data_IF_740486756865
#
_entry.id   IF_740486756865
#
_cell.length_a   1.000
_cell.length_b   1.000
_cell.length_c   1.000
_cell.angle_alpha   90.00
_cell.angle_beta   90.00
_cell.angle_gamma   90.00
#
_symmetry.space_group_name_H-M   'P 1'
#
loop_
_entity.id
_entity.type
_entity.pdbx_description
1 polymer ?
#
# COMPACT_ATOMS: atom_id res chain seq x y z
N UNK A 1 22.65 -24.73 -7.61
CA UNK A 1 24.10 -25.81 -7.54
C UNK A 1 23.38 -27.21 -7.30
N UNK A 2 24.25 -28.49 -7.67
CA UNK A 2 24.05 -29.44 -7.71
C UNK A 2 25.10 -29.75 -6.89
N UNK A 3 24.88 -30.89 -6.53
CA UNK A 3 26.46 -31.89 -5.73
C UNK A 3 27.22 -32.27 -6.45
N UNK A 4 28.67 -32.40 -6.36
CA UNK A 4 29.67 -32.63 -7.32
C UNK A 4 29.52 -34.50 -6.93
N UNK A 5 30.05 -35.56 -7.97
CA UNK A 5 30.90 -36.61 -7.63
C UNK A 5 32.08 -36.37 -6.64
N UNK A 6 33.29 -35.77 -6.11
CA UNK A 6 33.82 -36.23 -5.40
C UNK A 6 33.21 -35.59 -3.80
N UNK A 7 32.19 -34.86 -3.44
CA UNK A 7 31.61 -34.80 -2.19
C UNK A 7 31.07 -35.74 -2.04
N UNK A 8 30.05 -36.69 -2.57
CA UNK A 8 29.98 -37.93 -2.43
C UNK A 8 31.02 -39.17 -2.00
N UNK A 9 31.93 -38.50 -2.65
CA UNK A 9 33.13 -39.85 -2.12
C UNK A 9 33.11 -39.63 -0.90
N UNK A 10 33.77 -37.69 -0.68
CA UNK A 10 34.16 -37.58 0.77
C UNK A 10 32.86 -38.01 2.03
N UNK A 11 31.58 -38.14 1.44
CA UNK A 11 30.59 -37.85 1.96
C UNK A 11 31.05 -40.10 2.70
N UNK A 12 30.96 -40.82 1.74
CA UNK A 12 31.34 -41.90 2.25
C UNK A 12 32.34 -42.38 2.90
N UNK A 13 33.88 -41.75 2.85
CA UNK A 13 34.87 -41.78 3.08
C UNK A 13 34.77 -41.91 4.83
N UNK A 14 33.77 -40.58 5.13
CA UNK A 14 33.72 -40.04 6.52
C UNK A 14 32.39 -40.98 6.97
N UNK A 15 31.92 -42.03 6.46
CA UNK A 15 30.92 -42.66 6.71
C UNK A 15 29.61 -41.97 7.00
N UNK A 16 29.57 -41.13 6.49
CA UNK A 16 27.87 -39.76 6.55
C UNK A 16 27.41 -40.36 5.11
N UNK A 17 26.20 -40.48 5.23
CA UNK A 17 25.43 -40.26 4.57
C UNK A 17 24.10 -38.89 4.28
N UNK A 18 24.00 -38.37 2.69
CA UNK A 18 23.31 -36.81 2.75
C UNK A 18 21.54 -37.56 3.54
N UNK A 19 21.51 -36.30 4.05
CA UNK A 19 20.00 -36.44 4.67
C UNK A 19 18.60 -36.58 3.47
N UNK A 20 17.63 -37.10 3.56
CA UNK A 20 16.50 -36.95 2.60
C UNK A 20 16.24 -36.14 2.24
N UNK A 21 16.00 -36.00 0.67
CA UNK A 21 15.68 -34.99 -0.27
C UNK A 21 14.10 -33.89 0.54
N UNK A 22 13.94 -33.16 0.68
CA UNK A 22 12.29 -32.52 0.89
C UNK A 22 11.98 -32.57 -0.44
N UNK A 23 10.27 -32.75 -0.26
CA UNK A 23 9.77 -32.28 -1.09
C UNK A 23 9.59 -31.40 -1.98
N UNK A 24 9.93 -32.02 -3.27
CA UNK A 24 10.18 -30.53 -4.28
C UNK A 24 8.57 -29.90 -4.60
N UNK A 25 9.08 -28.65 -4.78
CA UNK A 25 7.55 -28.15 -4.58
C UNK A 25 6.87 -28.60 -6.49
N UNK A 26 5.65 -28.94 -5.96
CA UNK A 26 4.80 -29.29 -7.19
C UNK A 26 4.50 -27.89 -8.01
N UNK A 27 5.56 -28.20 -9.42
CA UNK A 27 5.20 -27.10 -10.54
C UNK A 27 4.19 -27.48 -11.08
N UNK A 28 2.85 -27.22 -10.98
CA UNK A 28 1.64 -28.05 -11.34
C UNK A 28 1.40 -27.14 -12.61
N UNK A 29 1.82 -28.31 -13.12
CA UNK A 29 1.16 -27.67 -15.00
C UNK A 29 -0.74 -28.41 -14.62
N UNK A 30 -1.27 -27.75 -15.62
CA UNK A 30 -3.40 -27.56 -15.86
C UNK A 30 -3.37 -28.84 -15.94
N UNK A 31 -4.47 -28.80 -15.00
CA UNK A 31 -5.87 -30.12 -15.09
C UNK A 31 -6.55 -30.15 -13.77
N UNK A 32 -8.12 -29.53 -13.56
CA UNK A 32 -8.95 -29.32 -13.04
C UNK A 32 -9.91 -30.90 -13.21
N UNK A 33 -10.85 -30.70 -12.26
CA UNK A 33 -10.78 -30.82 -10.58
C UNK A 33 -11.76 -31.66 -9.68
N UNK A 34 -11.55 -31.92 -8.81
CA UNK A 34 -12.05 -32.70 -8.05
C UNK A 34 -12.41 -32.65 -6.37
N UNK A 35 -13.66 -31.68 -5.52
CA UNK A 35 -13.81 -32.57 -4.35
C UNK A 35 -13.59 -31.33 -3.33
N UNK A 36 -13.96 -30.41 -2.88
CA UNK A 36 -14.38 -30.30 -1.98
C UNK A 36 -13.40 -29.63 -0.72
N UNK A 37 -12.12 -29.83 -0.99
CA UNK A 37 -11.44 -29.04 -0.31
C UNK A 37 -10.66 -27.24 -1.53
N UNK A 38 -11.40 -26.22 -0.32
CA UNK A 38 -10.98 -24.77 -0.38
C UNK A 38 -9.16 -24.81 -1.16
N UNK A 39 -9.57 -24.85 -2.48
CA UNK A 39 -8.36 -23.92 -3.22
C UNK A 39 -6.87 -24.03 -2.68
N UNK A 40 -6.33 -24.98 -2.78
CA UNK A 40 -5.23 -25.49 -3.34
C UNK A 40 -4.99 -24.79 -4.75
N UNK A 41 -4.68 -23.32 -4.83
CA UNK A 41 -4.70 -22.48 -5.87
C UNK A 41 -3.63 -21.22 -5.91
N UNK A 42 -3.08 -21.01 -4.56
CA UNK A 42 -2.37 -20.24 -4.16
C UNK A 42 -1.58 -19.06 -4.45
N UNK A 43 -2.24 -18.70 -5.42
CA UNK A 43 -2.31 -17.09 -5.67
C UNK A 43 -2.33 -16.38 -4.20
N UNK A 44 -0.97 -16.21 -3.38
CA UNK A 44 -1.22 -15.79 -1.95
C UNK A 44 -2.30 -14.54 -2.25
N UNK A 45 -3.60 -14.79 -1.34
CA UNK A 45 -4.10 -13.24 -1.68
C UNK A 45 -3.41 -12.28 -1.30
N UNK A 46 -2.96 -11.56 -2.77
CA UNK A 46 -1.96 -10.64 -2.32
C UNK A 46 -3.14 -9.43 -1.48
N UNK A 47 -2.00 -9.25 -0.35
CA UNK A 47 -2.64 -8.42 0.71
C UNK A 47 -2.88 -6.96 0.04
N UNK A 48 -4.16 -6.12 0.27
CA UNK A 48 -4.35 -4.69 -0.17
C UNK A 48 -3.71 -3.67 -0.33
N UNK A 49 -2.62 -3.88 0.40
CA UNK A 49 -1.46 -3.04 0.19
C UNK A 49 -0.36 -3.43 -0.91
N UNK A 50 -0.30 -4.52 -1.22
CA UNK A 50 0.38 -5.08 -2.45
C UNK A 50 -0.53 -4.12 -3.61
N UNK A 51 -1.73 -4.35 -3.79
CA UNK A 51 -2.67 -4.23 -4.86
C UNK A 51 -3.26 -2.94 -5.50
N UNK A 52 -3.18 -1.77 -4.09
CA UNK A 52 -3.66 -0.49 -4.14
C UNK A 52 -2.44 0.14 -4.94
N UNK A 53 -3.10 1.41 -5.56
CA UNK A 53 -2.02 2.18 -6.44
C UNK A 53 -2.31 3.58 -6.18
N UNK A 54 -3.72 3.80 -5.06
CA UNK A 54 -3.85 5.03 -5.13
C UNK A 54 -3.11 5.43 -3.61
N UNK A 55 -2.30 6.34 -3.47
CA UNK A 55 -1.22 6.79 -2.31
C UNK A 55 -2.07 6.66 -1.25
N UNK A 56 -3.15 7.62 -1.01
CA UNK A 56 -3.74 7.69 0.16
C UNK A 56 -4.44 6.60 0.73
N UNK A 57 -5.25 5.35 -0.10
CA UNK A 57 -6.01 4.44 0.00
C UNK A 57 -4.88 3.47 0.61
N UNK A 58 -3.45 3.00 0.00
CA UNK A 58 -2.00 2.66 0.14
C UNK A 58 -1.52 3.11 1.44
N UNK A 59 -1.86 3.85 2.15
CA UNK A 59 -1.23 5.13 3.34
C UNK A 59 -2.48 4.36 4.51
N UNK A 60 -3.37 4.25 4.11
CA UNK A 60 -4.42 4.41 5.34
C UNK A 60 -4.48 2.26 5.42
N UNK A 61 -4.12 1.59 4.39
CA UNK A 61 -4.28 0.10 4.65
C UNK A 61 -2.78 0.30 5.32
N UNK A 62 -1.63 0.55 4.96
CA UNK A 62 -0.02 0.54 5.60
C UNK A 62 -0.49 0.39 7.11
N UNK A 63 -1.37 1.85 7.88
CA UNK A 63 -1.30 2.33 9.22
C UNK A 63 -2.48 0.58 9.93
N UNK A 64 -3.45 0.43 9.03
CA UNK A 64 -4.17 -0.58 9.41
C UNK A 64 -3.55 -2.08 9.55
N UNK A 65 -2.65 -2.49 8.78
CA UNK A 65 -1.59 -3.23 8.42
C UNK A 65 -0.24 -3.24 9.22
N UNK A 66 -0.34 -2.19 10.12
CA UNK A 66 0.97 -1.59 11.05
C UNK A 66 0.38 -1.03 12.14
N UNK A 67 -0.18 -1.69 13.42
CA UNK A 67 0.04 -1.32 14.94
C UNK A 67 1.25 -0.65 15.27
N UNK A 68 2.17 -1.31 15.01
CA UNK A 68 3.40 -1.00 15.53
C UNK A 68 3.99 -0.18 14.81
N UNK A 69 3.77 0.70 14.02
CA UNK A 69 4.08 1.80 13.09
C UNK A 69 5.11 1.03 11.83
N UNK A 70 5.56 -0.27 12.25
CA UNK A 70 6.74 -0.59 11.90
C UNK A 70 6.91 -0.86 9.97
N UNK A 71 6.85 0.08 9.43
CA UNK A 71 6.67 -0.64 7.78
C UNK A 71 7.93 -0.71 7.19
N UNK A 72 7.80 -2.00 5.84
CA UNK A 72 9.10 -2.51 5.18
C UNK A 72 9.53 -1.00 4.18
N UNK A 73 10.78 -1.06 4.22
CA UNK A 73 11.20 -0.37 3.21
C UNK A 73 10.93 -0.10 1.72
N UNK A 74 10.20 -1.08 1.52
CA UNK A 74 9.91 -1.38 -0.29
C UNK A 74 8.34 -1.02 -0.12
N UNK A 75 7.45 -1.25 0.58
CA UNK A 75 6.28 -0.81 0.80
C UNK A 75 6.49 1.41 0.70
N UNK A 76 7.21 1.82 1.49
CA UNK A 76 7.83 3.32 1.65
C UNK A 76 8.18 4.07 0.45
N UNK A 77 8.89 2.70 -0.37
CA UNK A 77 9.58 3.51 -1.64
C UNK A 77 7.99 3.40 -2.62
N UNK A 78 7.70 2.76 -2.44
CA UNK A 78 6.37 1.99 -3.37
C UNK A 78 5.62 3.66 -3.22
N UNK A 79 4.67 4.02 -2.07
CA UNK A 79 4.35 4.78 -1.68
C UNK A 79 4.84 6.37 -1.62
N UNK A 80 6.53 6.31 -1.95
CA UNK A 80 6.81 7.79 -2.26
C UNK A 80 6.81 7.57 -4.29
N UNK A 81 6.45 6.33 -4.89
CA UNK A 81 6.25 6.39 -6.35
C UNK A 81 4.95 6.53 -6.61
N UNK A 82 3.98 6.42 -6.22
CA UNK A 82 2.97 6.44 -5.94
C UNK A 82 2.83 7.82 -5.84
N UNK A 83 3.19 8.92 -4.71
CA UNK A 83 2.86 10.14 -4.93
C UNK A 83 3.20 11.02 -5.62
N UNK A 84 4.75 10.47 -6.40
CA UNK A 84 5.72 11.38 -7.31
C UNK A 84 4.55 11.19 -8.48
N UNK A 85 3.98 10.09 -9.06
CA UNK A 85 3.26 9.66 -10.02
C UNK A 85 2.17 10.74 -10.03
N UNK A 86 1.50 10.78 -8.69
CA UNK A 86 0.30 11.75 -8.55
C UNK A 86 0.96 13.39 -9.20
N UNK A 87 1.71 13.54 -8.71
CA UNK A 87 2.16 15.05 -8.79
C UNK A 87 3.11 15.12 -10.23
N UNK A 88 3.65 13.95 -10.94
CA UNK A 88 3.80 14.74 -12.42
C UNK A 88 2.91 13.86 -13.38
N UNK A 89 1.54 14.30 -13.34
CA UNK A 89 0.71 14.07 -14.85
C UNK A 89 1.56 13.68 -15.57
N UNK A 90 1.62 12.97 -16.45
CA UNK A 90 1.72 13.03 -18.26
C UNK A 90 1.52 13.97 -18.74
N UNK A 91 2.35 14.22 -19.61
CA UNK A 91 1.71 15.63 -20.54
C UNK A 91 0.55 15.46 -21.45
N UNK A 92 -0.67 15.28 -20.56
CA UNK A 92 -1.85 15.17 -21.56
C UNK A 92 -2.82 14.40 -20.76
N UNK A 93 -2.73 14.33 -19.23
CA UNK A 93 -3.79 13.61 -18.22
C UNK A 93 -4.10 14.68 -17.43
N UNK A 94 -5.33 15.35 -17.83
CA UNK A 94 -5.88 16.60 -16.75
C UNK A 94 -6.18 15.64 -15.83
N UNK A 95 -5.68 16.35 -14.13
CA UNK A 95 -6.01 16.19 -13.04
C UNK A 95 -7.74 15.61 -12.76
N UNK A 96 -7.92 15.00 -12.41
CA UNK A 96 -9.43 14.47 -12.00
C UNK A 96 -9.48 15.69 -10.95
N UNK A 97 -10.05 16.73 -11.22
CA UNK A 97 -10.41 17.29 -10.09
C UNK A 97 -11.99 16.24 -9.89
N UNK A 98 -12.03 16.56 -8.51
CA UNK A 98 -13.26 16.08 -8.02
C UNK A 98 -14.70 17.13 -8.34
N UNK A 99 -15.54 17.05 -8.96
CA UNK A 99 -16.37 17.00 -9.92
C UNK A 99 -17.42 17.37 -8.51
N UNK A 100 -17.49 18.84 -8.54
CA UNK A 100 -18.23 19.52 -7.51
C UNK A 100 -19.54 19.68 -8.28
N UNK A 101 -20.66 18.68 -8.41
CA UNK A 101 -22.21 18.30 -8.61
C UNK A 101 -22.72 19.98 -8.62
N UNK A 102 -22.28 20.92 -8.97
CA UNK A 102 -23.38 22.24 -8.46
C UNK A 102 -24.54 22.32 -9.85
N UNK A 103 -25.46 21.74 -10.03
CA UNK A 103 -26.58 21.59 -10.60
C UNK A 103 -28.14 22.06 -9.06
N UNK A 104 -27.79 23.18 -9.30
CA UNK A 104 -28.87 23.73 -8.39
C UNK A 104 -30.62 23.49 -8.46
N UNK A 105 -31.00 22.56 -7.57
CA UNK A 105 -32.55 23.16 -7.11
C UNK A 105 -32.89 23.54 -5.95
N UNK A 106 -33.65 24.63 -6.19
CA UNK A 106 -34.27 25.78 -5.67
C UNK A 106 -35.09 24.69 -4.32
N UNK A 107 -34.68 24.97 -3.06
CA UNK A 107 -35.35 24.89 -2.03
C UNK A 107 -35.20 25.24 -1.01
N UNK A 108 -36.01 26.18 -0.47
CA UNK A 108 -35.70 26.73 0.86
C UNK A 108 -35.73 26.08 2.01
N UNK A 109 -34.20 26.23 2.42
CA UNK A 109 -34.23 25.81 3.73
C UNK A 109 -33.21 26.72 4.74
N UNK A 110 -33.77 27.40 5.83
CA UNK A 110 -32.94 27.78 6.92
C UNK A 110 -31.73 26.56 7.51
N UNK A 111 -30.72 26.77 6.98
CA UNK A 111 -29.64 26.14 7.31
C UNK A 111 -27.94 27.53 6.86
N UNK A 112 -27.75 28.09 7.17
CA UNK A 112 -26.55 29.24 6.99
C UNK A 112 -26.01 29.96 8.30
N UNK A 113 -25.82 29.37 9.69
CA UNK A 113 -25.20 29.85 10.50
C UNK A 113 -24.62 29.20 11.14
N UNK A 114 -24.22 27.78 11.25
CA UNK A 114 -23.17 27.02 11.56
C UNK A 114 -21.85 26.92 10.56
N UNK A 115 -21.78 26.98 9.26
CA UNK A 115 -21.29 26.76 8.60
C UNK A 115 -20.35 28.18 8.14
N UNK A 116 -20.99 29.24 8.14
CA UNK A 116 -19.97 30.65 8.30
C UNK A 116 -19.15 31.24 9.56
N UNK A 117 -19.81 30.40 10.71
CA UNK A 117 -19.09 30.45 11.83
C UNK A 117 -18.12 29.55 11.52
N UNK A 118 -17.85 28.39 11.21
CA UNK A 118 -17.13 27.09 10.78
C UNK A 118 -15.53 27.89 9.93
N UNK A 119 -16.18 28.63 8.79
CA UNK A 119 -15.41 28.89 7.66
C UNK A 119 -14.36 30.43 8.79
N UNK A 120 -15.33 31.21 8.85
CA UNK A 120 -14.65 32.00 10.29
C UNK A 120 -13.20 31.27 11.25
N UNK A 121 -13.84 30.15 11.89
CA UNK A 121 -12.96 29.89 13.16
C UNK A 121 -11.51 29.04 12.20
N UNK A 122 -11.77 28.34 10.76
CA UNK A 122 -10.70 27.67 10.00
C UNK A 122 -9.98 29.23 9.45
N UNK A 123 -10.62 30.17 9.23
CA UNK A 123 -9.83 31.40 8.66
C UNK A 123 -9.04 32.23 9.84
N UNK A 124 -9.31 31.63 10.96
CA UNK A 124 -8.31 32.29 12.62
C UNK A 124 -7.60 31.12 12.81
N UNK A 125 -7.57 29.59 12.48
CA UNK A 125 -6.65 28.94 12.55
C UNK A 125 -5.64 29.16 12.13
N UNK A 126 -6.19 29.08 10.48
CA UNK A 126 -5.19 29.35 9.51
C UNK A 126 -3.90 31.05 9.71
N UNK A 127 -4.82 31.70 10.24
CA UNK A 127 -4.11 33.02 10.42
C UNK A 127 -3.23 32.79 11.57
N UNK A 128 -3.71 32.42 12.78
CA UNK A 128 -2.55 31.67 13.82
C UNK A 128 -1.59 31.06 13.66
N UNK A 129 -2.09 29.61 12.67
CA UNK A 129 -0.72 28.94 12.17
C UNK A 129 0.52 29.72 11.54
N UNK A 130 -0.15 30.72 11.04
CA UNK A 130 1.10 31.12 9.92
C UNK A 130 1.63 32.52 11.05
N UNK A 131 1.28 33.18 11.73
CA UNK A 131 2.02 33.56 12.44
C UNK A 131 3.14 32.71 13.52
N UNK A 132 2.17 31.73 14.09
CA UNK A 132 3.19 30.36 14.60
C UNK A 132 4.85 30.60 13.66
N UNK A 133 4.69 30.07 12.49
CA UNK A 133 6.00 29.34 11.77
C UNK A 133 6.86 30.75 11.53
N UNK A 134 6.22 32.53 11.54
CA UNK A 134 6.76 33.67 11.51
C UNK A 134 7.54 34.11 12.72
N UNK A 135 6.35 33.25 14.39
CA UNK A 135 7.82 33.66 15.08
C UNK A 135 8.73 32.57 15.72
N UNK A 136 8.85 31.36 14.96
CA UNK A 136 9.74 30.21 15.45
C UNK A 136 11.04 30.93 14.23
N UNK A 137 11.01 31.58 13.56
CA UNK A 137 12.08 31.57 12.55
C UNK A 137 13.01 32.99 12.98
N UNK A 138 12.45 33.34 14.15
CA UNK A 138 13.41 35.05 14.79
C UNK A 138 14.42 34.26 15.46
N UNK A 139 14.51 33.16 15.73
CA UNK A 139 16.04 32.77 16.55
C UNK A 139 16.75 31.81 15.47
#
# INVERSE_FOLDING_TARGET
MSFDSRSLERLRALGRQLPKALPQPETRMDTEPADGTRSSGSRRARHAVETEQDPEVLFRELMKASPDGRVPPHLLSRLREAEMRRLTPPPGSQPAEPALDRSSRSSRSKRSTTEAAEADEQARLYTAFQQLLLENDED
#
